data_IF_232674177504
#
_entry.id   IF_232674177504
#
_cell.length_a   1.000
_cell.length_b   1.000
_cell.length_c   1.000
_cell.angle_alpha   90.00
_cell.angle_beta   90.00
_cell.angle_gamma   90.00
#
_symmetry.space_group_name_H-M   'P 1'
#
loop_
_entity.id
_entity.type
_entity.pdbx_description
1 polymer ?
#
# COMPACT_ATOMS: atom_id res chain seq x y z
N UNK A 1 -71.38 9.20 -35.73
CA UNK A 1 -70.85 9.29 -37.17
C UNK A 1 -69.86 10.30 -36.97
N UNK A 2 -68.65 10.31 -36.40
CA UNK A 2 -67.07 9.66 -37.10
C UNK A 2 -66.79 10.89 -37.41
N UNK A 3 -66.02 11.07 -36.00
CA UNK A 3 -64.67 12.07 -36.17
C UNK A 3 -63.85 11.65 -36.95
N UNK A 4 -63.76 12.33 -37.93
CA UNK A 4 -62.94 12.74 -39.55
C UNK A 4 -61.28 13.08 -38.65
N UNK A 5 -60.45 11.63 -38.50
CA UNK A 5 -59.21 11.96 -37.96
C UNK A 5 -58.42 12.96 -38.65
N UNK A 6 -57.82 13.69 -38.09
CA UNK A 6 -56.73 15.05 -38.48
C UNK A 6 -56.16 14.10 -38.29
N UNK A 7 -55.15 13.18 -39.45
CA UNK A 7 -53.91 12.53 -40.00
C UNK A 7 -52.47 13.79 -39.81
N UNK A 8 -52.03 13.80 -38.65
CA UNK A 8 -51.01 14.75 -38.88
C UNK A 8 -49.80 14.46 -39.90
N UNK A 9 -50.04 15.21 -40.93
CA UNK A 9 -49.13 15.37 -42.00
C UNK A 9 -47.65 15.84 -41.27
N UNK A 10 -46.92 14.23 -41.44
CA UNK A 10 -45.70 14.32 -41.22
C UNK A 10 -44.41 14.88 -41.58
N UNK A 11 -44.57 15.83 -41.51
CA UNK A 11 -42.89 16.66 -42.64
C UNK A 11 -42.42 16.18 -42.53
N UNK A 12 -41.67 15.33 -43.96
CA UNK A 12 -40.58 14.91 -43.83
C UNK A 12 -39.54 15.69 -43.95
N UNK A 13 -38.88 15.71 -42.74
CA UNK A 13 -37.58 16.19 -42.93
C UNK A 13 -36.49 16.09 -44.10
N UNK A 14 -36.27 17.77 -44.61
CA UNK A 14 -35.59 17.73 -46.11
C UNK A 14 -34.42 16.78 -46.12
N UNK A 15 -33.48 16.83 -47.15
CA UNK A 15 -32.60 16.13 -46.88
C UNK A 15 -31.21 16.88 -46.84
N UNK A 16 -31.21 17.63 -47.00
CA UNK A 16 -30.33 18.87 -46.18
C UNK A 16 -30.33 18.94 -44.92
N UNK A 17 -31.29 18.73 -43.98
CA UNK A 17 -31.29 18.29 -42.54
C UNK A 17 -31.08 17.41 -42.24
N UNK A 18 -31.20 16.03 -42.84
CA UNK A 18 -30.85 14.60 -42.57
C UNK A 18 -29.30 14.50 -42.98
N UNK A 19 -28.81 15.08 -43.62
CA UNK A 19 -26.96 15.41 -43.87
C UNK A 19 -26.28 15.71 -42.81
N UNK A 20 -26.97 16.80 -42.63
CA UNK A 20 -26.25 18.03 -41.54
C UNK A 20 -26.79 17.18 -39.27
N UNK A 21 -27.93 16.61 -39.77
CA UNK A 21 -27.98 15.39 -38.39
C UNK A 21 -26.89 14.20 -38.69
N UNK A 22 -27.14 13.78 -39.57
CA UNK A 22 -26.22 12.75 -39.60
C UNK A 22 -24.51 13.38 -39.55
N UNK A 23 -23.54 14.37 -39.76
CA UNK A 23 -22.39 14.76 -39.55
C UNK A 23 -22.53 15.46 -37.84
N UNK A 24 -23.29 15.92 -37.98
CA UNK A 24 -23.54 16.53 -36.03
C UNK A 24 -23.30 14.90 -35.23
N UNK A 25 -24.32 13.86 -35.80
CA UNK A 25 -23.87 12.55 -35.02
C UNK A 25 -22.37 11.78 -35.04
N UNK A 26 -22.05 11.76 -36.10
CA UNK A 26 -20.85 11.84 -36.30
C UNK A 26 -19.54 12.64 -35.80
N UNK A 27 -19.74 13.96 -35.37
CA UNK A 27 -18.88 14.55 -34.49
C UNK A 27 -19.31 14.75 -33.15
N UNK A 28 -20.67 14.28 -32.77
CA UNK A 28 -20.59 13.91 -31.20
C UNK A 28 -19.98 12.72 -30.76
N UNK A 29 -20.06 11.59 -31.95
CA UNK A 29 -19.73 10.18 -31.57
C UNK A 29 -17.64 9.97 -31.52
N UNK A 30 -17.38 10.95 -32.33
CA UNK A 30 -15.85 11.17 -32.50
C UNK A 30 -15.51 12.04 -30.72
N UNK A 31 -15.91 12.68 -30.92
CA UNK A 31 -15.60 13.88 -29.76
C UNK A 31 -16.03 12.49 -28.48
N UNK A 32 -16.80 12.12 -27.79
CA UNK A 32 -17.33 11.63 -26.86
C UNK A 32 -16.11 10.43 -27.14
N UNK A 33 -15.50 9.71 -27.88
CA UNK A 33 -14.69 8.25 -28.18
C UNK A 33 -13.37 9.13 -27.78
N UNK A 34 -12.85 10.06 -28.41
CA UNK A 34 -12.24 10.92 -27.88
C UNK A 34 -11.74 11.58 -26.43
N UNK A 35 -12.89 11.63 -26.05
CA UNK A 35 -13.54 12.08 -24.42
C UNK A 35 -13.15 10.80 -23.42
N UNK A 36 -13.77 9.86 -23.66
CA UNK A 36 -13.35 8.32 -23.06
C UNK A 36 -12.39 8.10 -23.11
N UNK A 37 -11.76 7.80 -24.33
CA UNK A 37 -10.37 7.71 -24.57
C UNK A 37 -9.38 8.48 -23.50
N UNK A 38 -9.13 9.66 -23.49
CA UNK A 38 -8.77 10.73 -22.50
C UNK A 38 -8.53 10.02 -20.64
N UNK A 39 -10.26 10.08 -20.90
CA UNK A 39 -10.39 9.61 -19.45
C UNK A 39 -9.90 8.13 -19.22
N UNK A 40 -10.31 6.81 -19.70
CA UNK A 40 -8.93 5.82 -19.90
C UNK A 40 -8.07 5.82 -19.57
N UNK A 41 -7.06 6.64 -20.20
CA UNK A 41 -5.46 6.82 -20.07
C UNK A 41 -5.32 7.53 -19.01
N UNK A 42 -6.48 8.87 -18.30
CA UNK A 42 -5.92 9.12 -17.31
C UNK A 42 -5.96 8.56 -16.21
N UNK A 43 -6.79 7.82 -16.22
CA UNK A 43 -7.27 6.60 -15.01
C UNK A 43 -6.66 6.33 -15.09
N UNK A 44 -6.02 5.32 -16.20
CA UNK A 44 -4.31 4.06 -16.05
C UNK A 44 -3.36 5.32 -15.30
N UNK A 45 -2.95 6.42 -15.61
CA UNK A 45 -2.05 6.64 -15.31
C UNK A 45 -2.06 7.10 -13.75
N UNK A 46 -3.22 7.67 -13.36
CA UNK A 46 -3.68 7.47 -11.86
C UNK A 46 -3.04 6.19 -11.03
N UNK A 47 -3.56 5.64 -11.41
CA UNK A 47 -3.33 3.90 -11.09
C UNK A 47 -2.16 3.47 -10.91
N UNK A 48 -1.35 3.37 -12.09
CA UNK A 48 0.29 3.28 -12.35
C UNK A 48 0.88 4.40 -11.07
N UNK A 49 0.64 5.40 -11.13
CA UNK A 49 1.44 6.40 -10.29
C UNK A 49 1.20 5.69 -8.90
N UNK A 50 -0.32 5.50 -8.23
CA UNK A 50 -0.29 4.66 -7.25
C UNK A 50 0.18 3.45 -6.93
N UNK A 51 0.21 2.86 -7.67
CA UNK A 51 0.78 1.57 -7.46
C UNK A 51 2.66 1.58 -7.66
N UNK A 52 3.24 2.58 -8.25
CA UNK A 52 4.54 3.06 -7.99
C UNK A 52 5.08 3.46 -6.73
N UNK A 53 4.01 4.93 -6.07
CA UNK A 53 4.39 5.34 -4.98
C UNK A 53 4.52 3.88 -3.99
N UNK A 54 3.20 3.10 -3.96
CA UNK A 54 3.17 1.54 -2.68
C UNK A 54 4.51 1.07 -3.13
N UNK A 55 4.96 0.97 -4.03
CA UNK A 55 6.20 -0.13 -3.87
C UNK A 55 7.18 0.89 -3.66
N UNK A 56 7.48 2.35 -3.72
CA UNK A 56 8.47 3.10 -3.95
C UNK A 56 8.83 2.75 -1.85
N UNK A 57 7.68 3.39 -1.36
CA UNK A 57 7.51 3.57 -0.49
C UNK A 57 7.54 2.36 0.65
N UNK A 58 7.36 0.50 0.28
CA UNK A 58 7.85 -0.91 0.62
C UNK A 58 9.26 -0.69 0.23
N UNK A 59 10.19 -0.31 -0.59
CA UNK A 59 10.93 -0.30 -0.64
C UNK A 59 12.11 0.62 -0.47
N UNK A 60 11.49 1.94 -0.11
CA UNK A 60 12.00 2.74 1.43
C UNK A 60 12.11 2.43 2.77
N UNK A 61 10.78 1.65 3.22
CA UNK A 61 10.48 0.76 4.38
C UNK A 61 12.09 -0.06 4.70
N UNK A 62 12.10 -0.83 3.70
CA UNK A 62 13.32 -1.84 3.33
C UNK A 62 14.43 -1.73 3.85
N UNK A 63 14.90 -0.91 2.88
CA UNK A 63 16.19 -0.05 3.11
C UNK A 63 16.79 0.49 4.07
N UNK A 64 15.52 1.50 4.81
CA UNK A 64 16.04 2.22 6.15
C UNK A 64 16.11 1.28 7.16
N UNK A 65 15.30 0.10 7.20
CA UNK A 65 15.65 -1.19 8.22
C UNK A 65 17.08 -1.80 8.00
N UNK A 66 17.15 -2.21 6.76
CA UNK A 66 18.46 -2.83 6.51
C UNK A 66 19.74 -1.78 6.81
N UNK A 67 19.48 -0.84 6.43
CA UNK A 67 20.52 0.38 7.36
C UNK A 67 20.85 0.31 8.73
N UNK A 68 19.62 -0.02 9.41
CA UNK A 68 19.48 0.13 10.71
C UNK A 68 19.86 -1.12 11.48
N UNK A 69 19.55 -2.46 10.55
CA UNK A 69 20.23 -3.54 10.32
C UNK A 69 21.93 -3.70 10.80
N UNK A 70 22.25 -3.10 9.63
CA UNK A 70 23.78 -2.94 9.75
C UNK A 70 24.42 -2.22 10.79
N UNK A 71 23.82 -0.88 10.97
CA UNK A 71 23.85 -0.08 12.46
C UNK A 71 24.30 -0.66 13.58
N UNK A 72 23.56 -1.77 13.84
CA UNK A 72 23.00 -2.60 14.91
C UNK A 72 24.56 -3.74 14.98
N UNK A 73 24.60 -4.00 13.81
CA UNK A 73 25.24 -5.08 13.52
C UNK A 73 26.86 -4.30 14.26
N UNK A 74 27.15 -3.34 13.52
CA UNK A 74 28.31 -2.89 13.17
C UNK A 74 28.67 -2.17 15.16
N UNK A 75 27.69 -2.12 15.59
CA UNK A 75 27.54 -1.37 17.38
C UNK A 75 28.33 -2.69 17.58
N UNK A 76 27.83 -3.65 17.57
CA UNK A 76 27.59 -5.15 18.39
C UNK A 76 29.06 -5.77 18.25
N UNK A 77 30.22 -5.49 18.28
CA UNK A 77 31.51 -6.13 17.84
C UNK A 77 31.78 -7.61 18.62
N UNK A 78 30.65 -7.94 19.29
CA UNK A 78 30.53 -9.19 19.97
C UNK A 78 29.36 -10.19 19.85
N UNK A 79 28.82 -11.27 21.11
CA UNK A 79 27.45 -11.87 20.97
C UNK A 79 26.91 -10.71 21.35
N UNK A 80 25.52 -11.07 20.98
CA UNK A 80 24.40 -10.15 21.14
C UNK A 80 23.88 -9.92 22.56
N UNK A 81 24.10 -9.42 23.25
CA UNK A 81 23.65 -8.66 24.75
C UNK A 81 22.06 -8.60 24.90
N UNK A 82 22.44 -8.85 26.12
CA UNK A 82 20.85 -9.81 26.63
C UNK A 82 19.97 -9.00 26.68
N UNK A 83 19.92 -7.42 26.80
CA UNK A 83 19.04 -6.53 26.55
C UNK A 83 19.72 -5.57 25.30
N UNK A 84 19.08 -5.47 23.99
CA UNK A 84 19.30 -4.78 22.87
C UNK A 84 18.97 -3.43 23.37
N UNK A 85 20.11 -2.72 23.54
CA UNK A 85 19.65 -0.76 23.97
C UNK A 85 18.71 -0.48 23.68
N UNK A 86 17.51 0.59 24.67
CA UNK A 86 16.95 1.69 24.08
C UNK A 86 17.59 2.58 22.94
N UNK A 87 17.04 2.23 21.56
CA UNK A 87 17.90 2.44 20.57
C UNK A 87 17.44 4.11 20.41
N UNK A 88 18.33 4.65 21.09
CA UNK A 88 18.75 6.03 21.13
C UNK A 88 17.82 6.87 19.27
N UNK A 89 16.99 7.56 19.54
CA UNK A 89 16.80 8.17 18.37
C UNK A 89 17.85 8.73 17.43
N UNK A 90 18.35 8.06 16.47
CA UNK A 90 18.93 8.36 15.22
C UNK A 90 18.06 9.19 14.26
N UNK A 91 18.12 10.72 14.34
CA UNK A 91 16.57 10.83 13.51
C UNK A 91 16.66 11.01 12.24
N UNK A 92 17.62 10.58 11.65
CA UNK A 92 17.83 10.35 9.92
C UNK A 92 18.19 9.36 9.63
N UNK A 93 17.52 7.56 10.36
CA UNK A 93 17.59 6.60 9.65
C UNK A 93 16.11 6.14 9.64
N UNK A 94 15.55 5.85 10.87
CA UNK A 94 14.20 5.65 10.86
C UNK A 94 13.12 6.88 11.01
N UNK A 95 11.91 6.60 10.90
CA UNK A 95 11.00 7.84 11.26
C UNK A 95 10.24 7.24 12.10
N UNK A 96 10.12 7.65 13.46
CA UNK A 96 9.67 7.03 14.77
C UNK A 96 8.01 6.62 14.82
N UNK A 97 7.49 7.76 14.03
CA UNK A 97 5.86 7.50 14.10
C UNK A 97 5.46 6.20 12.85
N UNK A 98 6.84 5.73 11.96
CA UNK A 98 6.29 4.52 11.16
C UNK A 98 6.92 2.90 11.80
N UNK A 99 7.71 3.45 12.82
CA UNK A 99 8.10 1.91 13.71
C UNK A 99 7.68 1.59 14.56
N UNK A 100 7.89 0.68 15.12
CA UNK A 100 7.30 -0.24 16.73
C UNK A 100 8.91 -0.63 16.89
N UNK A 101 8.88 -0.22 17.95
CA UNK A 101 10.29 -0.93 18.23
C UNK A 101 9.58 -1.85 19.50
N UNK A 102 10.55 -2.61 19.92
CA UNK A 102 9.99 -3.87 20.87
C UNK A 102 11.26 -4.17 21.94
N UNK A 103 11.43 -3.04 23.04
CA UNK A 103 12.64 -2.69 24.34
C UNK A 103 12.23 -4.09 24.71
N UNK A 104 12.91 -4.62 25.02
CA UNK A 104 13.68 -5.57 26.32
C UNK A 104 12.89 -7.32 26.17
N UNK A 105 12.65 -7.23 24.94
CA UNK A 105 12.31 -8.98 24.93
C UNK A 105 13.51 -9.66 24.42
N UNK A 106 14.41 -9.27 24.20
CA UNK A 106 16.03 -10.47 24.08
C UNK A 106 16.37 -11.65 24.37
N UNK A 107 16.13 -11.17 25.58
CA UNK A 107 16.74 -12.12 27.03
C UNK A 107 16.23 -13.73 26.97
N UNK A 108 15.02 -14.10 26.50
CA UNK A 108 14.36 -14.86 26.38
C UNK A 108 14.94 -15.79 25.16
N UNK A 109 15.29 -15.59 24.25
CA UNK A 109 15.67 -16.42 22.55
C UNK A 109 16.45 -16.28 22.04
N UNK A 110 17.31 -15.42 22.62
CA UNK A 110 18.77 -16.07 21.78
C UNK A 110 19.49 -16.90 22.34
N UNK A 111 18.91 -17.66 23.46
CA UNK A 111 19.20 -19.19 23.76
C UNK A 111 18.46 -20.14 23.14
N UNK A 112 17.74 -19.77 22.48
CA UNK A 112 16.55 -20.65 21.70
C UNK A 112 16.48 -20.86 20.34
N UNK A 113 17.61 -20.01 19.78
CA UNK A 113 17.96 -19.89 18.19
C UNK A 113 16.59 -20.00 17.68
N UNK A 114 15.85 -18.92 18.00
CA UNK A 114 14.00 -18.26 17.66
C UNK A 114 14.20 -17.15 17.05
N UNK A 115 14.03 -17.00 16.03
CA UNK A 115 13.43 -15.14 15.26
C UNK A 115 12.54 -14.59 15.83
N UNK A 116 13.41 -13.67 16.05
CA UNK A 116 12.88 -12.69 17.20
C UNK A 116 12.61 -11.53 16.07
N UNK A 117 11.56 -10.38 16.20
CA UNK A 117 11.35 -9.24 15.63
C UNK A 117 12.09 -8.28 16.55
N UNK A 118 12.64 -7.42 16.08
CA UNK A 118 13.66 -5.78 16.86
C UNK A 118 12.59 -4.88 16.59
N UNK A 119 11.88 -4.85 15.24
CA UNK A 119 11.30 -3.40 14.69
C UNK A 119 10.30 -4.05 13.42
N UNK A 120 9.24 -3.27 13.18
CA UNK A 120 8.60 -3.24 12.21
C UNK A 120 7.99 -1.98 11.80
N UNK A 121 7.53 -2.08 10.43
CA UNK A 121 6.80 -0.87 10.01
C UNK A 121 5.30 -0.70 10.94
N UNK A 122 4.88 -0.15 11.94
CA UNK A 122 3.57 0.11 12.48
C UNK A 122 2.55 0.09 11.72
N UNK A 123 2.69 0.38 10.52
CA UNK A 123 0.92 0.29 9.75
C UNK A 123 1.56 -1.10 8.64
N UNK A 124 0.26 -1.75 7.68
CA UNK A 124 0.74 -2.36 6.58
C UNK A 124 1.21 -1.73 5.53
N UNK A 125 2.04 -1.89 4.40
CA UNK A 125 2.43 -1.14 3.56
C UNK A 125 0.79 -1.69 2.94
N UNK A 126 0.04 -0.91 2.31
CA UNK A 126 -0.84 -1.21 1.13
C UNK A 126 -0.65 -1.68 -0.28
N UNK A 127 -0.44 -2.66 -1.07
CA UNK A 127 0.17 -2.68 -2.24
C UNK A 127 -1.09 -2.87 -3.40
N UNK A 128 -1.26 -1.93 -3.90
CA UNK A 128 -2.33 -2.08 -5.17
C UNK A 128 -2.30 -3.38 -6.02
N UNK A 129 -0.95 -3.80 -6.28
CA UNK A 129 -1.28 -5.16 -6.66
C UNK A 129 -0.16 -6.07 -5.81
N UNK A 130 -0.81 -6.78 -4.95
CA UNK A 130 -0.26 -8.10 -4.31
C UNK A 130 -0.75 -7.82 -2.86
N UNK A 131 -0.12 -8.61 -1.85
CA UNK A 131 -0.72 -8.77 -0.69
C UNK A 131 0.30 -7.80 0.16
N UNK A 132 -0.98 -7.16 1.35
CA UNK A 132 -0.45 -5.91 2.04
C UNK A 132 0.61 -6.97 3.01
N UNK A 133 1.47 -6.38 3.45
CA UNK A 133 2.42 -6.69 4.50
C UNK A 133 3.26 -5.51 5.09
N UNK A 134 4.37 -6.09 6.17
CA UNK A 134 5.03 -4.94 7.05
C UNK A 134 6.53 -5.62 6.50
N UNK A 135 7.65 -5.06 6.40
CA UNK A 135 9.17 -5.32 6.27
C UNK A 135 9.44 -5.51 8.34
N UNK A 136 9.82 -6.04 8.01
CA UNK A 136 10.11 -6.53 10.00
C UNK A 136 11.91 -6.77 9.79
N UNK A 137 12.23 -6.42 10.84
CA UNK A 137 13.77 -6.69 11.00
C UNK A 137 13.72 -7.67 12.26
N UNK A 138 14.33 -8.90 11.66
CA UNK A 138 13.91 -10.18 12.51
C UNK A 138 15.77 -10.30 12.80
N UNK A 139 15.96 -10.50 14.28
CA UNK A 139 17.35 -11.22 14.40
C UNK A 139 17.58 -12.99 14.39
N UNK A 140 17.88 -13.54 13.50
CA UNK A 140 18.09 -14.86 13.48
C UNK A 140 19.36 -15.78 13.19
N UNK A 141 19.80 -16.41 14.78
CA UNK A 141 21.04 -17.21 14.24
C UNK A 141 22.31 -16.10 15.06
N UNK A 142 21.93 -14.78 15.23
CA UNK A 142 22.49 -14.03 15.83
C UNK A 142 22.96 -13.25 14.69
N UNK A 143 21.94 -12.54 13.56
CA UNK A 143 23.04 -12.00 12.42
C UNK A 143 21.05 -10.92 11.94
N UNK A 144 21.05 -9.95 12.27
CA UNK A 144 19.95 -8.99 11.95
C UNK A 144 19.80 -8.75 10.29
N UNK A 145 18.22 -9.08 10.26
CA UNK A 145 18.01 -9.22 8.52
C UNK A 145 16.67 -8.92 8.17
N UNK A 146 16.18 -7.90 7.06
CA UNK A 146 14.94 -7.64 6.71
C UNK A 146 14.21 -8.35 6.05
N UNK A 147 12.78 -8.65 6.94
CA UNK A 147 12.01 -9.77 6.00
C UNK A 147 10.98 -9.21 6.15
N UNK A 148 9.92 -9.57 4.17
CA UNK A 148 8.80 -8.75 4.20
C UNK A 148 7.98 -9.71 4.46
N UNK A 149 6.98 -9.61 5.00
CA UNK A 149 5.99 -10.33 6.04
C UNK A 149 4.50 -10.25 5.58
N UNK A 150 3.34 -10.98 4.67
CA UNK A 150 2.52 -10.45 4.36
C UNK A 150 1.56 -10.58 5.38
N UNK A 151 1.04 -9.43 5.48
CA UNK A 151 -0.41 -9.18 7.09
C UNK A 151 -0.88 -10.40 7.77
N UNK A 152 -1.07 -11.51 7.03
CA UNK A 152 -1.81 -12.66 7.39
C UNK A 152 -0.48 -13.34 8.41
N UNK A 153 0.42 -13.32 7.79
CA UNK A 153 1.98 -14.37 7.59
C UNK A 153 2.73 -13.94 9.16
N UNK A 154 2.34 -11.98 9.36
CA UNK A 154 2.92 -10.90 10.61
C UNK A 154 1.91 -11.35 11.52
N UNK A 155 0.44 -11.84 11.59
CA UNK A 155 -0.35 -12.14 12.29
C UNK A 155 -0.16 -13.68 13.13
N UNK A 156 0.11 -14.35 11.94
CA UNK A 156 0.42 -15.45 12.81
C UNK A 156 1.65 -15.96 13.54
N UNK A 157 2.83 -15.31 12.97
CA UNK A 157 4.20 -15.09 13.59
C UNK A 157 4.14 -14.28 14.53
N UNK A 158 3.48 -13.60 14.81
CA UNK A 158 3.57 -12.01 15.79
C UNK A 158 4.06 -12.58 17.21
N UNK A 159 3.07 -13.52 18.02
CA UNK A 159 3.83 -13.93 19.34
C UNK A 159 5.02 -14.42 19.22
N UNK A 160 5.87 -15.52 18.39
CA UNK A 160 6.45 -16.41 18.21
C UNK A 160 7.84 -15.42 17.55
N UNK A 161 7.26 -14.19 17.03
CA UNK A 161 8.38 -13.16 17.39
C UNK A 161 8.79 -12.65 18.43
N UNK A 162 8.17 -12.31 19.30
CA UNK A 162 8.15 -11.79 20.28
C UNK A 162 7.48 -10.11 20.39
N UNK A 163 6.49 -10.23 19.10
CA UNK A 163 5.54 -8.94 19.18
C UNK A 163 4.35 -9.26 20.18
N UNK A 164 3.67 -8.50 21.09
CA UNK A 164 2.38 -8.04 21.93
C UNK A 164 1.26 -8.24 21.17
N UNK A 165 0.27 -8.85 21.45
CA UNK A 165 -0.57 -8.28 20.51
C UNK A 165 -0.67 -6.98 20.28
N UNK A 166 -1.67 -6.30 19.10
CA UNK A 166 -1.97 -4.78 19.14
C UNK A 166 -2.84 -4.58 20.01
N UNK A 167 -3.02 -3.69 20.71
CA UNK A 167 -4.45 -2.69 21.68
C UNK A 167 -5.64 -3.00 20.50
N UNK A 168 -6.19 -3.47 20.62
CA UNK A 168 -7.21 -3.59 19.94
C UNK A 168 -7.59 -1.71 19.51
N UNK A 169 -8.28 -1.75 18.23
CA UNK A 169 -8.27 -0.01 17.94
C UNK A 169 -9.34 0.77 18.84
N UNK A 170 -8.83 1.48 19.24
CA UNK A 170 -9.48 2.63 20.38
C UNK A 170 -10.88 2.85 19.65
N UNK A 171 -12.29 2.30 19.82
CA UNK A 171 -13.46 2.36 19.37
C UNK A 171 -13.80 3.62 19.43
N UNK A 172 -13.45 4.69 18.64
CA UNK A 172 -13.49 6.13 18.85
C UNK A 172 -15.39 6.14 19.07
N UNK A 173 -15.87 6.58 20.24
CA UNK A 173 -17.38 6.19 20.39
C UNK A 173 -17.90 7.30 19.78
N UNK A 174 -19.19 7.41 19.04
CA UNK A 174 -19.56 8.48 18.01
C UNK A 174 -19.73 9.25 18.88
#
# INVERSE_FOLDING_TARGET
MTDAANEPVVAEASPAARVALRRLRHRRSKLIKSLLMITVVSALMVVISVNERDRQQGKRCRRSLARYAQMIQQSLPGPIPAELFELRDEPEVLVPEHYAYLPGNVLGSVARRVDIAVCYCAAPHRLLSGANGRNVLVISGGRFGVEWMTEEVFQARRTALGIPPEPAPKTDAP
#
